data_IF_995746470014
#
_entry.id   IF_995746470014
#
_cell.length_a   1.000
_cell.length_b   1.000
_cell.length_c   1.000
_cell.angle_alpha   90.00
_cell.angle_beta   90.00
_cell.angle_gamma   90.00
#
_symmetry.space_group_name_H-M   'P 1'
#
loop_
_entity.id
_entity.type
_entity.pdbx_description
1 polymer ?
#
# COMPACT_ATOMS: atom_id res chain seq x y z
N UNK A 1 -10.04 0.94 20.55
CA UNK A 1 -10.53 2.33 19.69
C UNK A 1 -10.31 1.72 18.33
N UNK A 2 -11.45 2.00 17.38
CA UNK A 2 -11.12 0.99 16.10
C UNK A 2 -10.07 1.86 14.93
N UNK A 3 -9.43 1.16 14.24
CA UNK A 3 -8.46 1.83 12.77
C UNK A 3 -9.10 2.92 12.36
N UNK A 4 -8.46 3.86 11.81
CA UNK A 4 -8.60 4.51 10.19
C UNK A 4 -7.84 4.14 9.61
N UNK A 5 -8.28 3.86 8.11
CA UNK A 5 -7.48 3.10 6.71
C UNK A 5 -7.53 4.59 5.74
N UNK A 6 -6.57 5.08 5.44
CA UNK A 6 -7.25 5.46 4.04
C UNK A 6 -6.47 4.77 2.82
N UNK A 7 -7.24 4.67 1.88
CA UNK A 7 -6.97 3.48 0.99
C UNK A 7 -6.77 4.58 -0.33
N UNK A 8 -5.57 4.59 -0.94
CA UNK A 8 -5.25 5.57 -1.94
C UNK A 8 -5.32 4.91 -3.20
N UNK A 9 -6.04 5.25 -4.33
CA UNK A 9 -6.73 4.41 -5.34
C UNK A 9 -7.92 3.15 -5.37
N UNK A 10 -9.02 3.95 -5.64
CA UNK A 10 -10.21 2.87 -5.67
C UNK A 10 -10.13 2.02 -6.93
N UNK A 11 -9.25 1.99 -7.97
CA UNK A 11 -9.68 0.64 -8.83
C UNK A 11 -9.67 -0.86 -8.37
N UNK A 12 -9.41 -1.71 -9.25
CA UNK A 12 -9.78 -3.26 -8.59
C UNK A 12 -9.24 -3.92 -7.44
N UNK A 13 -8.26 -3.43 -7.08
CA UNK A 13 -7.35 -3.49 -5.70
C UNK A 13 -8.19 -3.23 -4.68
N UNK A 14 -7.77 -1.49 -4.53
CA UNK A 14 -8.43 -0.75 -3.41
C UNK A 14 -9.92 -0.90 -3.24
N UNK A 15 -10.84 -0.84 -4.34
CA UNK A 15 -11.89 -0.86 -4.22
C UNK A 15 -12.16 -2.73 -2.85
N UNK A 16 -11.28 -3.79 -3.96
CA UNK A 16 -11.84 -5.15 -2.67
C UNK A 16 -11.12 -4.91 -1.27
N UNK A 17 -9.76 -4.41 -1.19
CA UNK A 17 -9.40 -3.72 0.00
C UNK A 17 -10.80 -3.11 0.86
N UNK A 18 -10.91 -2.38 0.31
CA UNK A 18 -12.48 -1.46 1.04
C UNK A 18 -13.29 -2.02 1.89
N UNK A 19 -13.82 -3.36 1.10
CA UNK A 19 -14.65 -4.00 1.23
C UNK A 19 -14.46 -4.91 2.08
N UNK A 20 -13.45 -5.67 2.35
CA UNK A 20 -13.28 -6.11 3.19
C UNK A 20 -12.39 -5.30 4.47
N UNK A 21 -12.04 -4.23 4.32
CA UNK A 21 -11.81 -3.64 5.63
C UNK A 21 -13.27 -3.30 5.99
N UNK A 22 -14.47 -3.43 5.60
CA UNK A 22 -15.46 -2.35 5.84
C UNK A 22 -16.18 -3.95 6.80
N UNK A 23 -16.01 -5.32 6.83
CA UNK A 23 -16.28 -5.88 7.31
C UNK A 23 -15.37 -6.67 8.38
N UNK A 24 -14.08 -5.30 8.68
CA UNK A 24 -13.39 -5.74 10.14
C UNK A 24 -13.67 -5.44 10.95
N UNK A 25 -14.20 -5.94 12.18
CA UNK A 25 -14.68 -5.66 13.47
C UNK A 25 -13.97 -4.39 13.95
N UNK A 26 -12.52 -4.26 13.96
CA UNK A 26 -11.32 -3.47 14.71
C UNK A 26 -11.08 -2.45 13.37
N UNK A 27 -11.83 -2.36 12.82
CA UNK A 27 -12.14 -1.05 11.41
C UNK A 27 -12.96 -0.10 12.24
N UNK A 28 -12.77 1.03 12.15
CA UNK A 28 -13.29 1.62 12.56
C UNK A 28 -14.19 2.85 11.70
N UNK A 29 -13.20 3.13 10.48
CA UNK A 29 -13.19 4.11 9.32
C UNK A 29 -12.19 3.58 8.01
N UNK A 30 -13.11 3.67 7.12
CA UNK A 30 -12.34 3.53 5.78
C UNK A 30 -12.00 5.30 5.41
N UNK A 31 -11.49 5.68 4.86
CA UNK A 31 -10.92 7.12 3.62
C UNK A 31 -10.66 6.38 2.41
N UNK A 32 -12.00 6.84 0.91
CA UNK A 32 -11.72 5.76 -0.34
C UNK A 32 -11.02 7.49 -0.89
N UNK A 33 -9.85 7.63 -1.39
CA UNK A 33 -9.03 8.37 -2.46
C UNK A 33 -8.85 8.03 -3.60
N UNK A 34 -9.23 8.57 -4.30
CA UNK A 34 -8.80 8.77 -5.63
C UNK A 34 -9.01 9.85 -6.77
N UNK A 35 -8.54 10.22 -7.60
CA UNK A 35 -8.78 11.29 -8.42
C UNK A 35 -9.91 10.92 -9.09
N UNK A 36 -10.58 9.61 -9.70
CA UNK A 36 -11.86 9.40 -10.54
C UNK A 36 -12.94 9.64 -9.28
N UNK A 37 -13.44 10.64 -8.97
CA UNK A 37 -14.93 11.28 -8.09
C UNK A 37 -16.03 9.58 -8.52
N UNK A 38 -16.09 9.45 -9.98
CA UNK A 38 -17.00 8.57 -10.25
C UNK A 38 -16.88 7.40 -9.12
N UNK A 39 -15.49 6.53 -9.12
CA UNK A 39 -15.07 5.42 -8.83
C UNK A 39 -15.36 5.76 -7.53
N UNK A 40 -14.80 7.18 -6.71
CA UNK A 40 -15.41 6.99 -5.22
C UNK A 40 -16.67 6.78 -5.13
N UNK A 41 -17.59 8.14 -5.23
CA UNK A 41 -18.44 7.86 -5.00
C UNK A 41 -19.72 6.53 -4.82
N UNK A 42 -19.32 5.82 -5.65
CA UNK A 42 -19.76 4.74 -6.49
C UNK A 42 -19.12 3.81 -5.06
N UNK A 43 -18.17 3.29 -4.90
CA UNK A 43 -17.59 2.74 -3.92
C UNK A 43 -17.93 2.59 -2.32
N UNK A 44 -18.09 4.22 -2.10
CA UNK A 44 -18.47 4.46 -0.56
C UNK A 44 -20.07 4.57 -0.45
N UNK A 45 -20.78 4.04 -1.31
CA UNK A 45 -22.37 4.29 -1.50
C UNK A 45 -22.64 2.50 -0.76
N UNK A 46 -21.81 1.66 -1.73
CA UNK A 46 -21.70 0.02 -0.85
C UNK A 46 -21.41 -0.17 0.47
N UNK A 47 -20.47 1.12 1.13
CA UNK A 47 -19.57 0.45 1.94
C UNK A 47 -20.29 1.39 3.42
N UNK A 48 -19.96 0.74 4.71
CA UNK A 48 -20.62 1.04 5.60
C UNK A 48 -19.93 1.96 6.61
N UNK A 49 -18.46 2.01 6.53
CA UNK A 49 -17.14 2.50 7.54
C UNK A 49 -17.03 3.59 6.21
N UNK A 50 -17.25 3.79 5.28
CA UNK A 50 -16.51 4.49 4.57
C UNK A 50 -17.06 5.96 4.04
N UNK A 51 -15.84 6.89 3.85
CA UNK A 51 -16.08 8.04 3.47
C UNK A 51 -15.27 8.63 1.79
N UNK A 52 -15.54 9.29 0.98
CA UNK A 52 -14.57 9.00 0.02
C UNK A 52 -14.09 10.85 0.28
N UNK A 53 -12.96 11.34 -0.25
CA UNK A 53 -12.20 12.34 -0.46
C UNK A 53 -11.15 12.04 -2.29
N UNK A 54 -11.51 13.51 -2.93
CA UNK A 54 -10.11 13.32 -3.85
C UNK A 54 -9.34 13.77 -3.92
N UNK A 55 -7.90 12.76 -4.79
CA UNK A 55 -6.48 13.16 -4.32
C UNK A 55 -6.18 13.36 -5.56
N UNK A 56 -5.00 14.41 -6.13
CA UNK A 56 -4.15 14.67 -6.82
C UNK A 56 -3.09 13.50 -6.11
N UNK A 57 -2.47 12.15 -6.77
CA UNK A 57 -1.35 11.27 -6.64
C UNK A 57 -0.14 12.11 -6.84
N UNK A 58 0.30 13.28 -7.63
CA UNK A 58 1.37 13.60 -8.20
C UNK A 58 1.83 14.44 -6.92
N UNK A 59 0.61 14.90 -5.63
CA UNK A 59 0.73 15.81 -5.29
C UNK A 59 0.80 15.22 -3.54
N UNK A 60 1.90 14.90 -3.36
CA UNK A 60 2.20 15.06 -1.44
C UNK A 60 0.83 15.20 -0.52
N UNK A 61 0.95 16.84 -0.68
CA UNK A 61 -0.20 17.42 0.56
C UNK A 61 -1.48 17.25 0.22
N UNK A 62 -1.91 16.84 -0.83
CA UNK A 62 -3.07 16.20 -1.53
C UNK A 62 -3.95 14.74 -0.36
N UNK A 63 -2.71 14.18 -1.03
CA UNK A 63 -2.32 12.64 -0.37
C UNK A 63 -2.41 12.93 1.51
N UNK A 64 -1.55 13.89 1.70
CA UNK A 64 -1.46 13.88 3.32
C UNK A 64 -2.60 14.12 4.42
N UNK A 65 -3.15 15.15 3.60
CA UNK A 65 -4.87 16.36 3.95
C UNK A 65 -5.35 14.72 3.97
N UNK A 66 -5.54 13.92 2.84
CA UNK A 66 -7.12 12.80 3.08
C UNK A 66 -6.38 12.03 4.10
N UNK A 67 -5.01 11.70 4.51
CA UNK A 67 -4.67 10.92 5.20
C UNK A 67 -4.62 11.26 6.98
N UNK A 68 -4.78 12.63 7.08
CA UNK A 68 -4.49 13.43 8.55
C UNK A 68 -5.59 12.39 9.94
N UNK A 69 -4.88 12.17 10.33
CA UNK A 69 -5.25 10.98 12.05
C UNK A 69 -5.46 9.75 11.23
N UNK A 70 -5.32 9.34 10.47
CA UNK A 70 -5.36 7.86 10.16
C UNK A 70 -4.51 7.05 10.72
N UNK A 71 -4.44 5.65 10.62
CA UNK A 71 -3.30 4.52 12.00
C UNK A 71 -2.49 4.05 11.03
N UNK A 72 -3.46 3.99 9.23
CA UNK A 72 -2.69 3.54 8.19
C UNK A 72 -2.97 3.56 6.54
N UNK A 73 -1.67 3.78 5.60
CA UNK A 73 -1.97 3.91 4.61
C UNK A 73 -1.70 2.92 3.71
N UNK A 74 -3.06 2.98 3.03
CA UNK A 74 -2.38 1.31 1.60
C UNK A 74 -2.81 2.19 0.37
N UNK A 75 -1.50 1.96 0.03
CA UNK A 75 -1.42 2.02 -1.64
C UNK A 75 -2.03 1.49 -2.59
N UNK A 76 -2.80 1.51 -2.84
CA UNK A 76 -3.41 1.03 -4.20
C UNK A 76 -3.26 1.33 -5.69
N UNK A 77 -2.30 2.37 -6.04
CA UNK A 77 -1.93 2.85 -6.97
C UNK A 77 -1.00 2.05 -7.82
N UNK A 78 -0.99 2.55 -8.91
CA UNK A 78 0.50 2.45 -10.22
C UNK A 78 1.63 2.81 -9.35
N UNK A 79 2.63 1.98 -9.50
CA UNK A 79 4.01 2.07 -8.82
C UNK A 79 4.74 3.35 -9.03
N UNK A 80 4.33 4.23 -9.98
CA UNK A 80 5.10 5.38 -10.00
C UNK A 80 4.82 6.54 -9.16
N UNK A 81 3.88 6.40 -8.27
CA UNK A 81 3.31 6.80 -7.40
C UNK A 81 3.36 6.34 -5.90
N UNK A 82 4.28 5.46 -5.48
CA UNK A 82 4.52 4.71 -4.61
C UNK A 82 5.46 5.72 -3.76
N UNK A 83 6.39 6.29 -3.95
CA UNK A 83 6.75 6.87 -3.37
C UNK A 83 6.36 8.39 -2.59
N UNK A 84 5.36 9.35 -3.38
CA UNK A 84 4.43 10.06 -2.99
C UNK A 84 3.68 9.83 -1.69
N UNK A 85 3.15 8.60 -2.03
CA UNK A 85 2.32 7.55 -0.50
C UNK A 85 3.10 7.31 0.68
N UNK A 86 4.21 7.52 0.31
CA UNK A 86 5.39 6.96 1.29
C UNK A 86 5.79 8.36 2.25
N UNK A 87 5.69 8.96 1.47
CA UNK A 87 6.26 10.22 2.16
C UNK A 87 4.49 11.09 2.59
N UNK A 88 3.63 11.02 1.87
CA UNK A 88 2.49 11.19 2.67
C UNK A 88 2.31 10.38 4.02
N UNK A 89 2.75 8.89 3.95
CA UNK A 89 2.61 8.15 5.49
C UNK A 89 3.60 8.80 6.26
N UNK A 90 4.60 8.70 5.71
CA UNK A 90 5.52 9.91 7.08
C UNK A 90 5.10 10.94 7.25
N UNK A 91 4.41 11.62 6.19
CA UNK A 91 4.24 13.14 7.08
C UNK A 91 2.98 13.03 8.01
N UNK A 92 1.88 12.37 7.42
CA UNK A 92 1.08 12.25 8.68
C UNK A 92 1.60 11.12 9.90
N UNK A 93 2.47 10.33 10.15
CA UNK A 93 3.03 9.59 10.97
C UNK A 93 2.02 8.34 11.03
N UNK A 94 1.32 7.85 9.48
CA UNK A 94 0.95 6.70 9.39
C UNK A 94 1.48 5.29 9.46
N UNK A 95 0.99 4.36 9.43
CA UNK A 95 1.95 3.25 8.91
C UNK A 95 1.82 3.24 7.65
N UNK A 96 2.15 2.41 6.37
CA UNK A 96 2.24 1.90 5.16
C UNK A 96 2.27 0.88 5.15
N UNK A 97 1.43 0.52 3.58
CA UNK A 97 1.43 -0.79 3.47
C UNK A 97 1.50 -0.40 1.54
N UNK A 98 1.80 -1.75 0.73
CA UNK A 98 1.44 -1.61 -0.30
C UNK A 98 1.24 -3.13 -1.43
N UNK A 99 0.91 -2.60 -2.40
CA UNK A 99 0.50 -4.44 -3.09
C UNK A 99 1.87 -5.01 -4.24
N UNK A 100 2.74 -3.44 -4.37
CA UNK A 100 3.83 -3.49 -5.59
C UNK A 100 4.92 -3.72 -5.41
N UNK A 101 5.12 -2.73 -4.42
CA UNK A 101 6.47 -1.58 -4.23
C UNK A 101 6.08 -0.52 -5.02
N UNK A 102 7.48 -0.49 -5.72
CA UNK A 102 8.06 1.05 -6.52
C UNK A 102 9.20 0.44 -6.95
N UNK A 103 9.12 0.53 -8.19
CA UNK A 103 10.73 0.81 -9.73
C UNK A 103 11.31 1.82 -9.99
N UNK A 104 10.60 3.42 -8.66
CA UNK A 104 10.45 4.72 -9.33
C UNK A 104 11.24 5.23 -8.18
N UNK A 105 12.13 6.02 -7.87
CA UNK A 105 12.61 6.84 -6.80
C UNK A 105 13.85 7.78 -7.17
N UNK A 106 12.71 8.82 -6.38
CA UNK A 106 13.26 10.49 -6.83
C UNK A 106 13.24 10.55 -8.72
N UNK A 107 11.79 9.84 -8.99
CA UNK A 107 11.22 10.12 -10.73
C UNK A 107 12.69 9.21 -11.08
N UNK A 108 13.12 8.66 -11.06
CA UNK A 108 14.46 7.83 -11.52
C UNK A 108 13.74 6.64 -11.31
N UNK A 109 13.55 5.81 -12.71
CA UNK A 109 13.97 4.75 -13.29
C UNK A 109 14.46 3.27 -12.87
N UNK A 110 14.65 2.47 -12.00
CA UNK A 110 15.82 1.22 -11.92
C UNK A 110 15.35 0.33 -12.71
N UNK A 111 16.54 -0.36 -13.55
CA UNK A 111 16.03 -0.88 -14.50
C UNK A 111 16.34 -2.41 -13.77
N UNK A 112 16.96 -2.50 -12.52
CA UNK A 112 16.68 -3.72 -11.26
C UNK A 112 16.23 -3.69 -10.05
N UNK A 113 15.05 -4.04 -10.34
CA UNK A 113 13.95 -3.78 -9.34
C UNK A 113 14.73 -4.03 -7.72
N UNK A 114 15.39 -5.26 -7.46
CA UNK A 114 16.32 -5.45 -5.90
C UNK A 114 16.81 -3.96 -5.63
N UNK A 115 17.50 -3.56 -6.68
CA UNK A 115 18.64 -2.16 -6.39
C UNK A 115 17.69 -1.30 -5.78
N UNK A 116 16.13 -0.75 -6.05
CA UNK A 116 15.38 -0.33 -5.69
C UNK A 116 14.54 -0.27 -4.60
N UNK A 117 14.40 -1.56 -4.39
CA UNK A 117 13.59 -1.86 -3.21
C UNK A 117 14.86 -1.74 -2.25
N UNK A 118 16.05 -2.07 -2.39
CA UNK A 118 17.37 -2.44 -1.46
C UNK A 118 17.04 -0.69 -0.63
N UNK A 119 17.18 0.73 -1.82
CA UNK A 119 17.39 1.88 -1.19
C UNK A 119 16.45 2.44 -1.19
N UNK A 120 14.94 1.65 -1.30
CA UNK A 120 13.51 2.14 -0.52
C UNK A 120 14.05 1.91 1.05
N UNK A 121 14.59 0.70 1.65
CA UNK A 121 14.31 0.01 2.38
C UNK A 121 15.65 0.69 3.60
N UNK A 122 16.63 1.25 2.72
CA UNK A 122 17.86 1.93 3.59
C UNK A 122 17.67 3.17 3.94
N UNK A 123 16.79 4.23 2.77
CA UNK A 123 16.20 5.67 2.82
C UNK A 123 14.51 5.38 4.02
N UNK A 124 13.94 5.08 3.90
CA UNK A 124 12.70 4.74 4.34
C UNK A 124 12.25 4.04 5.91
N UNK A 125 13.42 3.10 5.96
CA UNK A 125 12.89 2.56 7.19
C UNK A 125 13.72 3.36 8.43
N UNK A 126 14.75 3.86 8.22
CA UNK A 126 14.90 4.91 9.23
C UNK A 126 13.78 5.55 9.71
N UNK A 127 13.41 6.39 8.99
CA UNK A 127 12.57 7.33 8.90
C UNK A 127 11.05 7.03 9.17
N UNK A 128 10.37 5.87 8.91
CA UNK A 128 9.68 5.11 9.98
C UNK A 128 9.62 4.93 11.34
N UNK A 129 10.92 3.91 11.28
CA UNK A 129 11.59 3.89 12.61
C UNK A 129 11.60 4.67 13.73
N UNK A 130 11.77 6.11 13.34
CA UNK A 130 11.90 7.18 13.94
C UNK A 130 10.61 7.90 14.76
N UNK A 131 9.66 7.59 13.75
CA UNK A 131 8.51 8.13 13.73
C UNK A 131 7.64 7.00 15.24
N UNK A 132 8.26 5.60 15.05
CA UNK A 132 7.42 4.92 15.62
C UNK A 132 6.64 3.98 14.77
N UNK A 133 6.80 3.66 13.44
CA UNK A 133 5.88 3.38 12.49
C UNK A 133 6.74 2.36 11.28
N UNK A 134 5.48 1.76 10.43
CA UNK A 134 5.93 0.84 9.98
C UNK A 134 5.55 0.71 8.78
N UNK A 135 6.62 0.66 7.42
CA UNK A 135 5.78 0.51 5.82
C UNK A 135 6.26 -0.97 5.51
N UNK A 136 5.06 -1.58 5.16
CA UNK A 136 5.40 -2.95 4.04
C UNK A 136 5.07 -2.71 3.42
N UNK A 137 6.07 -3.29 2.05
CA UNK A 137 5.85 -3.21 0.70
C UNK A 137 5.33 -4.92 -0.20
N UNK A 138 5.08 -4.52 -1.15
CA UNK A 138 5.38 -5.77 -2.24
C UNK A 138 4.28 -7.15 -1.63
N UNK A 139 3.30 -6.45 -0.96
CA UNK A 139 2.03 -7.21 -0.60
C UNK A 139 1.20 -7.83 -0.92
N UNK A 140 1.08 -7.47 -2.54
CA UNK A 140 0.68 -8.44 -3.22
C UNK A 140 0.70 -9.68 -4.16
N UNK A 141 0.13 -9.94 -4.93
CA UNK A 141 0.71 -11.61 -5.58
C UNK A 141 2.16 -11.94 -5.66
N UNK A 142 2.90 -10.83 -6.64
CA UNK A 142 3.91 -11.17 -6.46
C UNK A 142 5.08 -9.44 -6.12
N UNK A 143 5.45 -9.14 -5.21
CA UNK A 143 6.11 -10.80 -4.40
C UNK A 143 5.40 -11.17 -2.95
N UNK A 144 4.66 -10.73 -2.70
CA UNK A 144 4.20 -10.87 -1.62
C UNK A 144 3.63 -12.13 -1.40
N UNK A 145 2.67 -12.67 -2.10
CA UNK A 145 1.93 -14.33 -2.05
C UNK A 145 2.50 -15.15 -2.36
N UNK A 146 3.07 -15.21 -3.47
CA UNK A 146 4.17 -15.61 -4.04
C UNK A 146 5.68 -16.24 -3.34
N UNK A 147 6.11 -15.57 -2.24
CA UNK A 147 7.35 -15.39 -1.48
C UNK A 147 6.71 -16.30 -0.29
N UNK A 148 5.34 -15.76 0.73
CA UNK A 148 4.76 -16.89 1.70
C UNK A 148 4.39 -18.26 0.97
N UNK A 149 3.80 -18.31 0.01
CA UNK A 149 3.85 -19.76 -0.34
C UNK A 149 4.69 -20.65 -1.19
N UNK A 150 5.72 -20.03 -1.31
CA UNK A 150 7.11 -20.55 -1.92
C UNK A 150 7.54 -20.57 -0.37
N UNK A 151 7.95 -20.11 0.49
CA UNK A 151 8.64 -20.66 1.66
C UNK A 151 7.92 -21.50 2.73
N UNK A 152 6.39 -21.46 2.84
CA UNK A 152 5.31 -22.59 3.15
C UNK A 152 5.46 -23.95 2.52
N UNK A 153 6.25 -24.05 1.19
CA UNK A 153 6.37 -25.17 0.24
C UNK A 153 7.75 -25.61 0.43
N UNK A 154 8.72 -24.96 0.57
CA UNK A 154 9.96 -25.55 0.99
C UNK A 154 10.31 -26.28 2.29
N UNK A 155 9.00 -25.56 3.32
CA UNK A 155 9.01 -26.71 4.60
C UNK A 155 8.65 -27.90 4.27
N UNK A 156 8.00 -28.40 3.48
CA UNK A 156 7.51 -29.65 3.26
C UNK A 156 8.90 -30.60 2.32
N UNK A 157 9.97 -30.21 1.83
CA UNK A 157 10.99 -30.60 1.61
C UNK A 157 12.14 -30.89 2.34
N UNK A 158 12.47 -31.71 1.98
CA UNK A 158 13.82 -32.39 2.79
C UNK A 158 14.80 -31.27 1.53
N UNK A 159 15.04 -30.90 0.92
CA UNK A 159 15.82 -30.21 -0.28
C UNK A 159 15.09 -29.39 -1.06
N UNK A 160 15.80 -28.30 -0.83
CA UNK A 160 15.08 -27.38 -2.29
C UNK A 160 15.79 -26.69 -3.19
N UNK A 161 16.77 -27.03 -4.54
CA UNK A 161 18.19 -26.74 -5.12
C UNK A 161 17.55 -25.39 -6.15
N UNK A 162 16.36 -25.72 -6.61
CA UNK A 162 15.68 -24.37 -7.69
C UNK A 162 14.51 -24.08 -7.14
N UNK A 163 14.07 -22.77 -7.46
CA UNK A 163 12.63 -21.96 -7.30
C UNK A 163 12.34 -21.44 -8.43
N UNK A 164 10.90 -21.69 -8.96
CA UNK A 164 10.54 -21.12 -10.65
C UNK A 164 9.47 -20.92 -9.97
N UNK A 165 9.19 -18.51 -10.09
CA UNK A 165 7.80 -18.26 -10.05
C UNK A 165 7.50 -17.66 -11.17
N UNK A 166 6.58 -17.86 -11.82
CA UNK A 166 5.88 -17.05 -12.83
C UNK A 166 4.67 -16.28 -12.06
N UNK A 167 5.03 -15.56 -13.51
CA UNK A 167 3.77 -14.52 -13.35
C UNK A 167 2.66 -14.02 -14.69
N UNK A 168 1.96 -14.38 -15.11
CA UNK A 168 1.29 -14.02 -16.29
C UNK A 168 0.08 -13.06 -16.36
#
# INVERSE_FOLDING_TARGET
MGKKILIVGVGAQGSTVAQRMDEEPNVEKIICADADHKAVDELVKILKKAEGTYIDANDIDSIAKAGEGVDLIVNALPIQFGQNVLEAALKVKANYQDFAATDVLNGQWYEWWPDCVQQLYTDYGKKFAEIGKMAIMGTGSAPGLMCVVTKKNMQLLDTCDDILMMVY
#
